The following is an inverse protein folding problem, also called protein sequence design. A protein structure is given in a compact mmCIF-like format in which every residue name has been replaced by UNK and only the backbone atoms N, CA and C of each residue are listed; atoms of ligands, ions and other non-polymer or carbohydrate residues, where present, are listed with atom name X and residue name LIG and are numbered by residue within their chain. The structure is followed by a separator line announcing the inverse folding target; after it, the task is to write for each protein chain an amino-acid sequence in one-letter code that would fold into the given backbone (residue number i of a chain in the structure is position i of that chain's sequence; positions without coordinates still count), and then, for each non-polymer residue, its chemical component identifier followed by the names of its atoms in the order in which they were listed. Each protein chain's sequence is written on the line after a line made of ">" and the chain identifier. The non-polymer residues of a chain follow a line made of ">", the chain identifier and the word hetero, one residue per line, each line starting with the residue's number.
data_IF_131284444591
#
_entry.id   IF_131284444591
#
_cell.length_a   1.000
_cell.length_b   1.000
_cell.length_c   1.000
_cell.angle_alpha   90.00
_cell.angle_beta   90.00
_cell.angle_gamma   90.00
#
_symmetry.space_group_name_H-M   'P 1'
#
loop_
_entity.id
_entity.type
_entity.pdbx_description
1 polymer ?
#
# COMPACT_ATOMS: atom_id res chain seq x y z
N UNK A 1 -0.05 -10.39 0.83
CA UNK A 1 -0.03 -9.07 0.39
C UNK A 1 -0.35 -9.86 -1.25
N UNK A 2 -1.43 -8.57 -2.16
CA UNK A 2 -1.14 -8.91 -3.37
C UNK A 2 -1.62 -7.27 -3.48
N UNK A 3 -0.41 -6.81 -4.56
CA UNK A 3 -0.47 -5.38 -5.15
C UNK A 3 -0.83 -6.07 -6.18
N UNK A 4 -1.61 -5.07 -7.43
CA UNK A 4 -2.04 -5.59 -8.50
C UNK A 4 -1.55 -3.93 -9.81
N UNK A 5 -1.14 -3.56 -10.70
CA UNK A 5 -1.53 -2.80 -11.31
C UNK A 5 -0.99 -2.99 -12.82
N UNK A 6 -2.04 -2.32 -13.42
CA UNK A 6 -2.35 -2.44 -14.88
C UNK A 6 -2.25 -0.95 -15.78
N UNK A 7 -1.47 -0.99 -16.76
CA UNK A 7 -1.99 0.17 -17.88
C UNK A 7 -1.70 -0.37 -18.92
N UNK A 8 -2.72 -0.48 -19.93
CA UNK A 8 -1.93 -0.87 -21.46
C UNK A 8 -1.79 0.13 -22.01
N UNK A 9 -1.36 1.50 -21.77
CA UNK A 9 -1.52 2.91 -22.37
C UNK A 9 0.17 2.65 -22.38
N UNK A 10 0.83 2.70 -20.99
CA UNK A 10 1.96 2.95 -20.92
C UNK A 10 3.12 1.66 -20.90
N UNK A 11 2.20 0.22 -20.09
CA UNK A 11 3.32 -0.74 -19.54
C UNK A 11 2.75 -1.86 -21.07
N UNK A 12 1.40 -1.39 -21.60
CA UNK A 12 1.29 -3.09 -22.89
C UNK A 12 -0.09 -3.63 -22.03
N UNK A 13 -0.62 -4.35 -22.87
CA UNK A 13 -0.96 -5.88 -22.17
C UNK A 13 -0.24 -6.92 -21.17
N UNK A 14 0.19 -5.61 -19.52
CA UNK A 14 0.98 -6.47 -18.91
C UNK A 14 0.44 -6.07 -17.30
N UNK A 15 -0.39 -7.12 -16.61
CA UNK A 15 -0.60 -7.27 -15.25
C UNK A 15 0.87 -7.56 -14.58
N UNK A 16 1.05 -6.56 -13.81
CA UNK A 16 1.79 -6.36 -12.95
C UNK A 16 1.70 -6.74 -11.16
N UNK A 17 2.29 -7.54 -10.65
CA UNK A 17 1.90 -8.31 -9.35
C UNK A 17 2.71 -8.27 -8.63
N UNK A 18 2.90 -7.64 -7.33
CA UNK A 18 3.43 -7.74 -5.97
C UNK A 18 2.80 -8.30 -4.89
N UNK A 19 4.01 -9.22 -4.56
CA UNK A 19 3.46 -10.31 -3.23
C UNK A 19 4.24 -10.47 -2.02
N UNK A 20 5.27 -9.95 -2.27
CA UNK A 20 6.36 -9.51 -0.87
C UNK A 20 7.07 -8.39 -1.08
N UNK A 21 8.06 -7.72 -0.35
CA UNK A 21 8.96 -6.84 -0.55
C UNK A 21 9.60 -7.00 -1.42
N UNK A 22 10.76 -5.73 -1.96
CA UNK A 22 11.83 -6.15 -2.71
C UNK A 22 12.77 -6.76 -1.61
N UNK A 23 13.26 -7.45 -2.77
CA UNK A 23 14.84 -8.38 -2.09
C UNK A 23 16.23 -7.75 -2.46
N UNK A 24 17.47 -7.82 -1.80
CA UNK A 24 18.42 -7.39 -2.02
C UNK A 24 19.43 -7.85 -3.64
N UNK A 25 18.71 -9.33 -3.71
CA UNK A 25 19.25 -9.45 -4.82
C UNK A 25 17.92 -10.76 -5.68
N UNK A 26 17.23 -9.87 -6.63
CA UNK A 26 16.88 -10.59 -7.40
C UNK A 26 17.18 -10.88 -8.74
N UNK A 27 16.21 -12.05 -9.17
CA UNK A 27 16.26 -12.96 -10.48
C UNK A 27 14.91 -13.08 -10.79
N UNK A 28 15.03 -13.25 -11.96
CA UNK A 28 13.43 -13.86 -12.65
C UNK A 28 13.38 -14.90 -13.68
N UNK A 29 12.54 -15.64 -13.55
CA UNK A 29 12.39 -17.11 -14.70
C UNK A 29 11.02 -16.73 -15.31
N UNK A 30 11.22 -16.94 -16.45
CA UNK A 30 10.15 -17.09 -17.45
C UNK A 30 9.53 -18.14 -18.38
N UNK A 31 7.98 -18.56 -17.99
CA UNK A 31 7.21 -19.43 -18.59
C UNK A 31 6.37 -18.83 -19.22
N UNK A 32 6.31 -19.49 -20.63
CA UNK A 32 5.18 -18.55 -21.88
C UNK A 32 4.69 -17.73 -20.86
N UNK A 33 3.73 -16.53 -21.45
CA UNK A 33 3.39 -15.42 -20.81
C UNK A 33 3.76 -14.90 -19.81
N UNK A 34 4.14 -15.57 -18.36
CA UNK A 34 3.96 -14.99 -16.85
C UNK A 34 5.88 -14.64 -16.71
N UNK A 35 6.04 -13.93 -16.64
CA UNK A 35 7.70 -14.14 -15.79
C UNK A 35 7.46 -13.95 -13.83
N UNK A 36 7.86 -14.95 -13.35
CA UNK A 36 7.86 -14.51 -11.73
C UNK A 36 9.40 -13.97 -11.80
N UNK A 37 9.44 -12.98 -10.59
CA UNK A 37 10.29 -12.30 -10.07
C UNK A 37 10.78 -12.62 -8.56
N UNK A 38 11.43 -13.39 -8.38
CA UNK A 38 12.10 -14.11 -6.67
C UNK A 38 13.71 -13.27 -6.19
N UNK A 39 13.48 -13.67 -4.76
CA UNK A 39 14.83 -13.16 -4.26
C UNK A 39 15.85 -14.52 -4.21
N UNK A 40 17.33 -14.16 -4.82
CA UNK A 40 17.85 -15.12 -5.63
C UNK A 40 18.47 -15.96 -3.98
N UNK A 41 18.67 -15.81 -2.71
CA UNK A 41 18.77 -16.31 -1.40
C UNK A 41 18.10 -17.19 -1.01
N UNK A 42 16.60 -16.65 -0.85
CA UNK A 42 15.44 -17.63 -0.43
C UNK A 42 14.73 -18.27 -1.01
N UNK A 43 14.79 -18.09 -2.28
CA UNK A 43 13.75 -18.31 -3.67
C UNK A 43 12.27 -18.01 -3.45
N UNK A 44 12.21 -16.79 -2.03
CA UNK A 44 10.99 -16.32 -2.28
C UNK A 44 10.04 -15.89 -3.16
N UNK A 45 9.43 -16.05 -4.02
CA UNK A 45 8.61 -15.12 -4.68
C UNK A 45 8.16 -13.38 -4.35
N UNK A 46 8.33 -12.49 -5.24
CA UNK A 46 8.45 -10.88 -4.79
C UNK A 46 6.99 -10.54 -5.94
N UNK A 47 6.92 -11.42 -6.76
CA UNK A 47 5.93 -11.00 -7.84
C UNK A 47 6.02 -11.29 -8.89
N UNK A 48 5.24 -11.11 -9.77
CA UNK A 48 4.92 -11.77 -11.21
C UNK A 48 4.77 -10.66 -12.49
N UNK A 49 4.70 -11.05 -13.18
CA UNK A 49 4.27 -10.35 -14.69
C UNK A 49 3.77 -11.22 -15.27
N UNK A 50 2.42 -10.92 -15.44
CA UNK A 50 1.49 -11.46 -16.62
C UNK A 50 1.51 -10.46 -18.07
N UNK A 51 1.94 -11.44 -19.24
CA UNK A 51 1.50 -10.74 -20.29
C UNK A 51 0.39 -10.94 -21.07
N UNK A 52 0.11 -10.50 -21.98
CA UNK A 52 -1.31 -10.92 -22.54
C UNK A 52 -2.41 -10.83 -21.21
N UNK A 53 -2.40 -10.26 -20.55
CA UNK A 53 -3.24 -10.49 -19.36
C UNK A 53 -4.41 -10.29 -19.54
N UNK A 54 -4.74 -9.34 -20.69
CA UNK A 54 -6.49 -9.50 -20.91
C UNK A 54 -6.50 -10.73 -21.47
N UNK A 55 -6.12 -11.62 -21.95
CA UNK A 55 -6.43 -13.04 -22.01
C UNK A 55 -6.70 -14.25 -21.17
N UNK A 56 -6.18 -13.88 -19.92
CA UNK A 56 -6.17 -14.55 -18.57
C UNK A 56 -7.47 -13.98 -17.84
N UNK A 57 -7.55 -12.20 -17.73
CA UNK A 57 -8.58 -11.58 -16.95
C UNK A 57 -9.12 -10.75 -17.86
N UNK A 58 -10.33 -10.51 -17.53
CA UNK A 58 -11.15 -9.59 -18.60
C UNK A 58 -11.33 -8.26 -17.36
N UNK A 59 -11.65 -6.67 -18.29
CA UNK A 59 -11.79 -6.00 -17.62
C UNK A 59 -10.70 -5.20 -17.18
N UNK A 60 -9.71 -5.61 -17.93
CA UNK A 60 -8.35 -4.55 -17.47
C UNK A 60 -7.90 -3.22 -18.34
N UNK A 61 -8.37 -3.71 -19.81
CA UNK A 61 -8.31 -3.05 -21.09
C UNK A 61 -8.57 -0.69 -20.49
N UNK A 62 -9.65 -0.76 -19.30
CA UNK A 62 -9.70 0.57 -18.92
C UNK A 62 -9.16 1.69 -17.67
N UNK A 63 -7.98 0.26 -17.26
CA UNK A 63 -7.49 0.49 -15.79
C UNK A 63 -6.04 1.12 -16.42
N UNK A 64 -5.67 2.20 -15.55
CA UNK A 64 -4.32 2.90 -15.52
C UNK A 64 -4.51 2.69 -13.97
N UNK A 65 -3.10 2.29 -13.81
CA UNK A 65 -2.11 1.90 -12.34
C UNK A 65 -3.17 0.61 -11.63
N UNK A 66 -3.07 0.98 -10.07
CA UNK A 66 -3.63 0.36 -9.45
C UNK A 66 -4.54 -0.78 -9.89
N UNK A 67 -4.99 -1.43 -9.45
CA UNK A 67 -6.04 -2.36 -9.87
C UNK A 67 -6.09 -3.59 -8.78
N UNK A 68 -7.60 -3.35 -7.85
CA UNK A 68 -8.38 -4.54 -7.23
C UNK A 68 -8.51 -5.49 -7.46
N UNK A 69 -8.21 -6.50 -7.58
CA UNK A 69 -8.39 -7.92 -8.31
C UNK A 69 -9.48 -8.94 -7.66
N UNK A 70 -10.66 -9.36 -8.10
CA UNK A 70 -11.50 -9.87 -7.47
C UNK A 70 -11.22 -11.98 -7.31
N UNK A 71 -12.10 -12.20 -6.99
CA UNK A 71 -11.57 -13.91 -6.35
C UNK A 71 -11.55 -14.69 -7.69
N UNK A 72 -12.72 -13.96 -8.81
CA UNK A 72 -12.58 -15.03 -9.70
C UNK A 72 -11.18 -14.38 -10.78
N UNK A 73 -10.94 -13.38 -10.54
CA UNK A 73 -9.82 -13.08 -11.37
C UNK A 73 -8.02 -13.54 -10.76
N UNK A 74 -8.34 -13.53 -9.41
CA UNK A 74 -6.91 -14.04 -9.03
C UNK A 74 -7.34 -15.90 -8.60
N UNK A 75 -8.41 -16.66 -9.17
CA UNK A 75 -8.34 -17.74 -9.34
C UNK A 75 -8.12 -18.31 -10.56
N UNK A 76 -8.33 -17.62 -11.96
CA UNK A 76 -7.66 -17.24 -12.98
C UNK A 76 -6.16 -17.41 -13.16
N UNK A 77 -5.54 -16.40 -12.44
CA UNK A 77 -4.00 -15.90 -12.37
C UNK A 77 -3.58 -17.03 -11.81
N UNK A 78 -4.26 -18.11 -10.78
CA UNK A 78 -3.21 -19.03 -10.17
C UNK A 78 -3.75 -20.01 -11.01
N UNK A 79 -4.76 -20.59 -11.53
CA UNK A 79 -4.95 -21.29 -12.62
C UNK A 79 -3.53 -21.11 -13.92
N UNK A 80 -3.60 -20.26 -13.85
CA UNK A 80 -2.52 -19.88 -15.24
C UNK A 80 -1.05 -20.05 -14.83
N UNK A 81 -0.91 -19.51 -13.94
CA UNK A 81 0.19 -20.20 -12.40
C UNK A 81 0.38 -21.31 -12.74
N UNK A 82 -0.49 -22.23 -12.29
CA UNK A 82 -0.11 -23.65 -12.63
C UNK A 82 0.08 -24.92 -13.50
N UNK A 83 -0.62 -23.77 -14.72
CA UNK A 83 -0.47 -24.18 -15.97
C UNK A 83 1.01 -24.30 -16.55
N UNK A 84 1.46 -23.00 -16.36
CA UNK A 84 3.07 -23.10 -16.66
C UNK A 84 3.95 -23.24 -15.54
N UNK A 85 3.98 -24.28 -14.98
CA UNK A 85 4.53 -24.80 -13.96
C UNK A 85 5.34 -24.07 -12.64
N UNK A 86 4.84 -23.11 -12.82
CA UNK A 86 4.60 -22.48 -11.00
C UNK A 86 3.16 -23.16 -9.66
N UNK A 87 3.97 -22.63 -8.58
CA UNK A 87 3.21 -22.61 -7.61
C UNK A 87 2.32 -21.70 -7.84
N UNK A 88 1.10 -21.98 -7.23
CA UNK A 88 0.19 -21.03 -7.38
C UNK A 88 -0.12 -19.84 -5.49
N UNK A 89 -0.29 -19.21 -5.41
CA UNK A 89 0.24 -18.21 -4.52
C UNK A 89 -0.74 -16.86 -3.87
N UNK A 90 -1.33 -16.66 -5.02
CA UNK A 90 -1.95 -15.27 -5.02
C UNK A 90 -3.42 -15.55 -4.03
N UNK A 91 -3.66 -14.58 -3.20
CA UNK A 91 -4.57 -14.17 -2.39
C UNK A 91 -5.49 -13.04 -2.64
N UNK A 92 -6.68 -12.74 -2.61
CA UNK A 92 -7.18 -11.72 -2.73
C UNK A 92 -6.89 -10.91 -1.21
N UNK A 93 -6.55 -9.74 -1.63
CA UNK A 93 -6.69 -8.59 -0.58
C UNK A 93 -7.52 -7.70 -1.11
N UNK A 94 -8.78 -7.69 -0.11
CA UNK A 94 -9.65 -6.76 -0.10
C UNK A 94 -10.00 -5.72 1.12
N UNK A 95 -8.95 -5.62 1.80
CA UNK A 95 -8.79 -5.27 2.92
C UNK A 95 -8.29 -3.89 2.19
N UNK A 96 -9.03 -2.75 2.67
CA UNK A 96 -8.78 -1.31 2.89
C UNK A 96 -7.30 -0.98 3.03
N UNK A 97 -6.42 -0.15 2.59
CA UNK A 97 -5.25 -0.26 2.63
C UNK A 97 -4.81 1.15 3.17
N UNK A 98 -6.04 2.10 2.75
CA UNK A 98 -5.93 3.17 4.02
C UNK A 98 -7.12 3.64 5.02
N UNK A 99 -6.51 3.96 5.99
CA UNK A 99 -7.53 3.98 7.36
C UNK A 99 -7.35 4.77 8.18
N UNK A 100 -8.89 5.01 8.98
CA UNK A 100 -8.36 6.22 10.04
C UNK A 100 -7.61 5.41 11.23
N UNK A 101 -6.69 5.75 11.79
CA UNK A 101 -5.71 5.25 13.03
C UNK A 101 -6.35 6.31 14.01
N UNK A 102 -5.89 5.90 15.38
CA UNK A 102 -6.04 6.76 16.65
C UNK A 102 -4.62 6.34 17.16
N UNK A 103 -3.58 7.77 17.49
CA UNK A 103 -2.48 7.88 17.82
C UNK A 103 -2.37 7.44 19.30
N UNK A 104 -2.60 6.20 20.01
CA UNK A 104 -2.57 6.08 21.32
C UNK A 104 -1.38 6.12 22.42
N UNK A 105 -0.43 6.10 21.75
CA UNK A 105 1.01 6.81 22.01
C UNK A 105 2.03 7.10 21.32
N UNK A 106 2.97 8.12 21.51
CA UNK A 106 3.65 8.60 20.85
C UNK A 106 5.21 8.81 21.69
N UNK A 107 5.82 8.17 21.93
CA UNK A 107 7.19 8.31 22.04
C UNK A 107 8.44 9.29 21.16
N UNK A 108 9.50 9.89 21.72
CA UNK A 108 10.59 10.14 21.16
C UNK A 108 11.48 8.66 20.56
N UNK A 109 11.72 8.74 19.90
CA UNK A 109 12.67 7.84 19.27
C UNK A 109 13.97 7.31 19.86
N UNK A 110 14.68 6.64 20.82
CA UNK A 110 16.06 6.69 21.39
C UNK A 110 17.17 6.68 20.19
N UNK A 111 17.14 6.81 19.35
CA UNK A 111 18.36 7.28 18.15
C UNK A 111 17.56 7.98 17.29
N UNK A 112 17.23 8.90 17.41
CA UNK A 112 16.95 10.39 16.39
C UNK A 112 15.83 11.38 17.37
N UNK A 113 16.56 12.98 17.31
CA UNK A 113 15.54 13.86 17.71
C UNK A 113 14.79 14.33 17.11
N UNK A 114 13.96 13.54 15.68
CA UNK A 114 13.18 14.45 14.66
C UNK A 114 12.57 12.92 14.36
N UNK A 115 12.12 11.78 14.97
CA UNK A 115 11.21 10.64 14.90
C UNK A 115 10.88 10.35 15.93
N UNK A 116 9.34 10.12 15.94
CA UNK A 116 8.52 9.41 17.06
C UNK A 116 8.27 7.71 16.93
N UNK A 117 7.85 7.06 17.99
CA UNK A 117 7.62 5.63 18.11
C UNK A 117 6.30 5.75 18.44
N UNK A 118 5.51 5.10 17.03
CA UNK A 118 4.43 5.76 17.59
C UNK A 118 3.61 4.25 17.74
N UNK A 119 2.16 4.01 18.78
CA UNK A 119 1.71 3.28 18.86
C UNK A 119 -0.27 3.41 18.12
N UNK A 120 -0.39 3.16 17.15
CA UNK A 120 -1.49 3.71 16.70
C UNK A 120 -2.66 2.28 16.43
N UNK A 121 -3.59 3.05 17.10
CA UNK A 121 -4.87 1.60 17.03
C UNK A 121 -5.35 1.90 15.87
N UNK A 122 -5.66 0.28 14.97
CA UNK A 122 -6.22 0.71 13.87
C UNK A 122 -7.05 -0.89 13.68
N UNK A 123 -8.44 -0.92 13.17
CA UNK A 123 -9.30 -2.00 13.02
C UNK A 123 -9.47 -2.95 14.28
N UNK A 124 -8.98 -3.87 14.76
CA UNK A 124 -9.05 -4.96 15.87
C UNK A 124 -7.40 -4.54 16.41
N UNK A 125 -6.85 -4.08 16.21
CA UNK A 125 -5.32 -3.47 16.75
C UNK A 125 -4.58 -2.71 16.88
N UNK A 126 -3.23 -2.79 17.09
CA UNK A 126 -2.61 -1.68 17.00
C UNK A 126 -1.26 -1.95 16.02
N UNK A 127 -0.95 -0.73 15.63
CA UNK A 127 0.78 -0.65 14.17
C UNK A 127 1.54 -0.29 15.27
N UNK A 128 2.58 -0.30 15.11
CA UNK A 128 4.00 0.81 15.49
C UNK A 128 4.12 0.73 14.42
N UNK A 129 4.52 2.38 14.55
CA UNK A 129 5.15 3.20 13.10
C UNK A 129 5.98 4.30 13.59
N UNK A 130 6.97 4.23 12.99
CA UNK A 130 8.26 5.77 12.95
C UNK A 130 7.33 6.49 12.61
N UNK A 131 7.26 7.55 12.87
CA UNK A 131 7.02 9.03 12.30
C UNK A 131 7.72 9.96 12.56
N UNK A 132 8.13 10.74 11.49
CA UNK A 132 8.90 12.32 11.69
C UNK A 132 8.12 13.58 11.04
N UNK A 133 6.81 13.19 11.15
CA UNK A 133 5.94 14.58 11.17
C UNK A 133 6.39 15.29 12.66
N UNK A 134 6.55 16.61 12.31
CA UNK A 134 6.91 17.74 13.79
C UNK A 134 5.31 17.85 14.65
N UNK A 135 4.31 17.36 13.92
CA UNK A 135 2.93 17.53 14.41
C UNK A 135 2.24 16.29 14.93
N UNK A 136 3.23 15.10 14.88
CA UNK A 136 2.12 13.92 15.53
C UNK A 136 2.20 13.66 17.28
N UNK A 137 1.45 13.23 17.40
CA UNK A 137 0.96 13.44 19.06
C UNK A 137 -0.31 12.67 19.20
N UNK A 138 -0.06 12.30 20.70
CA UNK A 138 -1.24 11.27 21.38
C UNK A 138 -2.28 11.69 21.30
N UNK A 139 -3.63 11.42 20.89
CA UNK A 139 -4.99 11.22 21.30
C UNK A 139 -5.26 11.85 19.66
N UNK A 140 -4.26 11.93 18.33
CA UNK A 140 -4.84 12.16 17.33
C UNK A 140 -5.84 11.35 16.36
N UNK A 141 -6.97 11.81 15.85
CA UNK A 141 -7.19 11.06 14.52
C UNK A 141 -6.22 11.11 13.19
N UNK A 142 -5.46 9.93 12.66
CA UNK A 142 -4.79 10.33 11.18
C UNK A 142 -5.13 9.35 10.33
N UNK A 143 -4.55 9.56 9.77
CA UNK A 143 -4.78 8.51 8.06
C UNK A 143 -3.56 7.94 8.34
N UNK A 144 -3.54 6.64 7.91
CA UNK A 144 -2.80 5.32 7.80
C UNK A 144 -2.63 4.76 6.63
N UNK A 145 -1.37 4.44 5.95
CA UNK A 145 -1.45 3.48 4.98
C UNK A 145 -0.97 2.59 5.38
N UNK A 146 -1.40 1.58 5.38
CA UNK A 146 -0.96 0.30 5.89
C UNK A 146 0.09 -0.78 4.73
N UNK A 147 0.70 -1.60 5.63
CA UNK A 147 1.23 -2.60 4.81
C UNK A 147 0.40 -2.58 3.33
N UNK A 148 1.31 -2.92 2.41
CA UNK A 148 0.65 -3.64 1.32
C UNK A 148 0.05 -2.17 0.35
N UNK A 149 0.02 -0.77 0.85
CA UNK A 149 -0.69 -0.06 0.10
C UNK A 149 0.33 0.59 -0.92
N UNK A 150 -0.38 1.04 -1.99
CA UNK A 150 0.24 1.79 -3.09
C UNK A 150 -0.19 3.00 -2.86
N UNK A 151 0.83 4.13 -2.78
CA UNK A 151 1.03 5.33 -2.84
C UNK A 151 0.56 6.28 -4.12
N UNK A 152 -0.38 7.19 -4.01
CA UNK A 152 -0.66 8.23 -5.36
C UNK A 152 0.60 7.87 -6.53
N UNK A 153 2.02 8.53 -5.77
CA UNK A 153 2.97 8.87 -6.50
C UNK A 153 3.45 7.00 -7.43
N UNK A 154 2.71 5.71 -6.76
CA UNK A 154 3.18 4.33 -7.12
C UNK A 154 4.01 3.80 -6.01
N UNK A 155 4.48 4.34 -4.99
CA UNK A 155 5.46 4.08 -4.27
C UNK A 155 4.51 2.74 -3.22
N UNK A 156 5.28 2.04 -3.14
CA UNK A 156 4.63 0.56 -1.86
C UNK A 156 5.00 0.98 -0.85
N UNK A 157 4.50 0.95 0.57
CA UNK A 157 4.24 0.59 1.70
C UNK A 157 4.63 -1.12 2.24
N UNK A 158 5.49 -1.25 2.36
CA UNK A 158 6.52 -2.53 3.00
C UNK A 158 6.66 -2.19 4.26
N UNK A 159 6.42 -3.84 4.91
CA UNK A 159 7.31 -3.73 6.32
C UNK A 159 8.67 -3.59 6.37
N UNK A 160 8.97 -2.42 7.49
CA UNK A 160 10.57 -1.82 7.54
C UNK A 160 11.18 -1.57 9.03
N UNK A 161 12.12 -1.39 9.20
CA UNK A 161 12.73 -0.38 10.21
C UNK A 161 13.22 0.56 9.62
N UNK A 162 13.62 1.78 10.71
CA UNK A 162 13.48 2.72 10.81
C UNK A 162 14.47 3.14 11.60
N UNK A 163 16.10 2.97 11.76
CA UNK A 163 16.78 2.94 12.75
C UNK A 163 16.84 1.95 13.90
N UNK A 164 16.52 0.64 13.39
CA UNK A 164 16.70 0.12 14.39
C UNK A 164 15.35 -0.54 14.85
N UNK A 165 14.28 0.35 14.61
CA UNK A 165 13.09 0.02 15.64
C UNK A 165 11.94 -0.09 14.22
N UNK A 166 11.32 -1.10 14.72
CA UNK A 166 9.62 -1.94 13.56
C UNK A 166 9.11 -0.85 12.90
N UNK A 167 8.40 -0.63 11.88
CA UNK A 167 7.76 0.42 11.64
C UNK A 167 6.68 -0.73 10.75
N UNK A 168 5.19 -0.92 10.46
CA UNK A 168 4.28 -1.54 9.95
C UNK A 168 3.54 -0.63 9.39
N UNK A 169 3.56 0.43 8.61
CA UNK A 169 2.94 1.27 7.89
C UNK A 169 3.60 2.63 7.80
N UNK A 170 2.82 3.94 7.59
CA UNK A 170 2.99 5.20 7.48
C UNK A 170 1.56 6.28 8.11
N UNK A 171 2.30 7.25 8.52
CA UNK A 171 1.30 8.02 8.87
C UNK A 171 1.22 9.34 7.84
N UNK A 172 -0.46 9.23 6.98
CA UNK A 172 0.18 10.42 6.02
C UNK A 172 -0.17 11.49 6.29
N UNK A 173 0.14 12.34 4.88
CA UNK A 173 -0.26 13.93 5.04
C UNK A 173 -1.28 14.02 3.65
N UNK A 174 -1.50 15.21 3.91
CA UNK A 174 -2.53 15.58 2.49
C UNK A 174 -1.71 15.48 1.53
N UNK A 175 -0.75 15.65 1.42
CA UNK A 175 0.64 15.74 0.15
C UNK A 175 0.21 14.43 -0.20
N UNK A 176 1.04 13.83 0.35
CA UNK A 176 1.55 12.36 0.27
C UNK A 176 0.30 11.67 -0.75
N UNK A 177 -1.27 11.99 0.12
CA UNK A 177 -2.27 11.30 -0.76
C UNK A 177 -2.76 12.48 -1.92
N UNK A 178 -2.15 13.32 -2.54
CA UNK A 178 -2.07 14.25 -3.19
C UNK A 178 -4.03 15.18 -2.91
N UNK A 179 -4.04 15.29 -2.05
CA UNK A 179 -5.22 15.86 -1.89
C UNK A 179 -5.29 16.93 -2.60
N UNK A 180 -6.65 17.33 -2.94
CA UNK A 180 -6.82 18.51 -3.54
C UNK A 180 -6.91 19.91 -2.52
N UNK A 181 -5.80 21.21 -3.10
CA UNK A 181 -5.52 22.17 -2.13
C UNK A 181 -4.98 22.18 -0.71
N UNK A 182 -4.14 21.02 -0.56
CA UNK A 182 -3.57 20.38 0.51
C UNK A 182 -2.61 21.13 0.69
N UNK A 183 -2.32 21.41 2.23
CA UNK A 183 -1.41 22.16 2.86
C UNK A 183 0.33 22.26 2.35
N UNK A 184 0.74 23.33 2.02
CA UNK A 184 2.18 23.00 1.77
C UNK A 184 3.09 22.92 2.83
N UNK A 185 2.82 23.00 4.22
CA UNK A 185 3.41 22.88 5.41
C UNK A 185 3.51 21.30 5.48
N UNK A 186 5.08 21.33 6.16
CA UNK A 186 5.32 19.84 6.56
C UNK A 186 4.11 19.42 7.90
N UNK A 187 3.82 17.96 7.70
CA UNK A 187 2.99 17.46 8.77
C UNK A 187 1.71 16.33 8.31
N UNK A 188 1.48 15.51 9.13
CA UNK A 188 0.64 14.65 8.87
C UNK A 188 -0.69 15.11 8.74
N UNK A 189 -1.68 14.66 8.57
CA UNK A 189 -3.27 14.90 8.61
C UNK A 189 -3.56 14.70 9.86
N UNK A 190 -4.31 15.23 10.59
CA UNK A 190 -5.06 15.19 11.92
C UNK A 190 -6.13 15.52 11.41
N UNK A 191 -6.95 14.42 11.69
CA UNK A 191 -8.51 14.40 11.12
C UNK A 191 -9.28 14.62 12.24
N UNK A 192 -10.88 15.20 12.02
CA UNK A 192 -12.27 15.58 13.17
C UNK A 192 -12.38 13.57 13.26
N UNK A 193 -12.36 13.22 14.55
CA UNK A 193 -12.91 12.39 15.26
C UNK A 193 -14.55 11.95 15.05
N UNK A 194 -15.17 12.71 14.64
CA UNK A 194 -16.58 12.60 14.62
C UNK A 194 -16.89 12.40 12.76
N UNK A 195 -16.13 12.72 12.02
CA UNK A 195 -16.10 12.69 10.80
C UNK A 195 -15.27 11.83 10.01
N UNK A 196 -14.01 10.74 11.37
CA UNK A 196 -13.43 9.67 10.29
C UNK A 196 -13.04 9.18 11.88
N UNK A 197 -14.41 8.14 11.95
CA UNK A 197 -13.91 7.27 13.16
C UNK A 197 -13.26 6.04 12.35
N UNK A 198 -11.89 5.58 13.49
CA UNK A 198 -11.04 4.95 14.09
C UNK A 198 -11.96 3.41 13.46
N UNK A 199 -10.73 3.05 12.58
CA UNK A 199 -10.70 1.57 12.03
C UNK A 199 -11.63 1.58 10.68
N UNK A 200 -12.57 2.63 10.36
CA UNK A 200 -12.74 2.70 8.88
C UNK A 200 -11.76 3.16 7.82
N UNK A 201 -12.18 2.64 6.43
CA UNK A 201 -11.67 3.07 5.27
C UNK A 201 -11.49 4.27 5.22
N UNK A 202 -10.07 5.45 5.31
CA UNK A 202 -10.24 6.48 4.55
C UNK A 202 -11.25 6.88 3.47
N UNK A 203 -12.08 7.97 3.32
CA UNK A 203 -13.08 8.53 2.44
C UNK A 203 -12.19 9.22 1.87
N UNK A 204 -11.42 8.87 0.62
CA UNK A 204 -10.90 10.03 -0.19
C UNK A 204 -12.02 11.43 -0.91
N UNK A 205 -13.07 10.75 -1.12
CA UNK A 205 -14.10 12.08 -1.93
C UNK A 205 -14.22 12.77 -0.67
N UNK A 206 -14.58 12.50 0.38
CA UNK A 206 -14.76 13.19 1.48
C UNK A 206 -13.82 14.13 2.02
N UNK A 207 -12.54 13.46 2.02
CA UNK A 207 -11.54 14.04 2.36
C UNK A 207 -10.84 15.27 0.93
N UNK A 208 -11.37 14.86 0.00
CA UNK A 208 -10.96 15.96 -1.13
C UNK A 208 -11.56 17.52 -0.87
N UNK A 209 -12.51 17.56 0.02
CA UNK A 209 -13.16 18.67 0.58
C UNK A 209 -12.66 19.13 1.53
N UNK A 210 -11.80 18.88 2.41
CA UNK A 210 -11.16 19.21 3.69
C UNK A 210 -10.24 20.46 3.59
N UNK A 211 -9.97 21.18 2.75
CA UNK A 211 -8.84 22.24 2.37
C UNK A 211 -9.84 23.02 1.72
N UNK A 212 -10.36 22.82 1.30
CA UNK A 212 -11.67 23.85 0.75
C UNK A 212 -11.16 25.28 1.28
N UNK A 213 -10.37 26.01 0.21
CA UNK A 213 -10.91 27.90 0.96
C UNK A 213 -12.11 28.54 0.69
N UNK A 214 -12.71 28.67 1.93
CA UNK A 214 -14.00 29.12 1.61
C UNK A 214 -13.76 30.55 0.82
N UNK A 215 -14.47 31.09 -0.28
CA UNK A 215 -14.16 31.98 -1.23
C UNK A 215 -14.91 33.36 -0.66
#
# INVERSE_FOLDING_TARGET
>A
MLIASYNKEQLGDVLLTVVAPDAATQSCEKKGDIVRIFDVESGQTTGYNFFNASKIISGLETKKGQIFLDNGQVDALNEALKENGFSSELVVDAKPKFVVGYVEKSEEHPDSDHLHVTSIKVDDGHLQIVCGAPNIEQGQNVVIAKVGAMMPDGTLIFPGKLRGIDSFGMVCSARELQLPNAPQKRGIMVLNADDYPVGSAFDFDKAAHLFQTEA
#
